data_IF_079045376562
#
_entry.id   IF_079045376562
#
_cell.length_a   1.000
_cell.length_b   1.000
_cell.length_c   1.000
_cell.angle_alpha   90.00
_cell.angle_beta   90.00
_cell.angle_gamma   90.00
#
_symmetry.space_group_name_H-M   'P 1'
#
loop_
_entity.id
_entity.type
_entity.pdbx_description
1 polymer ?
#
# COMPACT_ATOMS: atom_id res chain seq x y z
N UNK A 1 -2.07 24.92 -11.61
CA UNK A 1 -2.22 23.45 -11.98
C UNK A 1 -2.85 22.52 -10.86
N UNK A 2 -3.96 21.59 -12.13
CA UNK A 2 -4.79 20.90 -11.01
C UNK A 2 -4.04 20.04 -10.68
N UNK A 3 -4.43 20.04 -8.42
CA UNK A 3 -3.31 18.77 -8.36
C UNK A 3 -3.27 17.51 -8.45
N UNK A 4 -2.43 16.81 -8.70
CA UNK A 4 -1.94 15.87 -10.00
C UNK A 4 -2.95 14.86 -8.60
N UNK A 5 -3.57 14.31 -8.95
CA UNK A 5 -4.68 13.09 -8.65
C UNK A 5 -4.30 11.49 -9.01
N UNK A 6 -3.60 10.70 -8.23
CA UNK A 6 -3.18 9.26 -8.88
C UNK A 6 -4.21 8.59 -7.66
N UNK A 7 -5.08 7.46 -8.43
CA UNK A 7 -4.87 5.87 -7.19
C UNK A 7 -4.15 4.91 -7.62
N UNK A 8 -3.64 4.21 -6.16
CA UNK A 8 -2.89 3.39 -6.39
C UNK A 8 -3.65 2.31 -6.02
N UNK A 9 -3.37 1.18 -6.44
CA UNK A 9 -4.23 -0.45 -6.18
C UNK A 9 -3.25 -1.68 -5.47
N UNK A 10 -3.27 -1.50 -4.53
CA UNK A 10 -2.33 -3.07 -4.53
C UNK A 10 -2.67 -4.65 -3.43
N UNK A 11 -1.90 -5.54 -4.17
CA UNK A 11 -2.49 -6.69 -3.65
C UNK A 11 -1.20 -7.69 -2.99
N UNK A 12 -1.51 -8.19 -2.53
CA UNK A 12 -0.45 -9.44 -2.13
C UNK A 12 -0.80 -10.62 -2.36
N UNK A 13 0.46 -11.70 -3.22
CA UNK A 13 0.29 -12.76 -3.80
C UNK A 13 1.06 -13.60 -3.21
N UNK A 14 0.54 -14.52 -3.03
CA UNK A 14 1.71 -16.26 -2.81
C UNK A 14 1.65 -17.66 -3.84
N UNK A 15 2.55 -17.87 -3.83
CA UNK A 15 2.59 -19.03 -4.82
C UNK A 15 3.60 -20.25 -3.72
N UNK A 16 2.31 -20.98 -3.54
CA UNK A 16 2.17 -22.27 -2.74
C UNK A 16 3.62 -23.30 -3.23
N UNK A 17 3.23 -23.44 -4.81
CA UNK A 17 4.54 -24.50 -5.38
C UNK A 17 6.05 -24.12 -4.51
N UNK A 18 5.82 -23.01 -4.67
CA UNK A 18 7.54 -22.24 -4.55
C UNK A 18 7.93 -21.95 -3.09
N UNK A 19 6.95 -21.58 -1.94
CA UNK A 19 7.18 -20.90 -1.13
C UNK A 19 7.56 -19.67 -1.20
N UNK A 20 6.94 -18.89 -2.45
CA UNK A 20 6.88 -17.62 -2.37
C UNK A 20 5.95 -16.44 -1.83
N UNK A 21 6.33 -15.41 -1.54
CA UNK A 21 5.44 -14.18 -1.37
C UNK A 21 5.93 -13.01 -2.09
N UNK A 22 4.86 -12.71 -2.49
CA UNK A 22 5.10 -10.97 -3.10
C UNK A 22 4.07 -10.52 -3.05
N UNK A 23 4.57 -9.25 -3.67
CA UNK A 23 3.00 -8.13 -3.54
C UNK A 23 3.23 -7.62 -5.18
N UNK A 24 2.23 -6.68 -5.58
CA UNK A 24 2.18 -5.54 -6.74
C UNK A 24 1.34 -4.43 -6.55
N UNK A 25 1.10 -3.77 -7.24
CA UNK A 25 0.45 -2.64 -7.46
C UNK A 25 0.42 -1.79 -9.03
N UNK A 26 -0.85 -0.97 -9.22
CA UNK A 26 -0.68 -0.05 -10.27
C UNK A 26 -1.37 1.24 -9.77
N UNK A 27 -0.49 1.79 -10.45
CA UNK A 27 -0.73 3.84 -10.37
C UNK A 27 -1.38 4.27 -11.52
N UNK A 28 -2.81 4.63 -11.65
CA UNK A 28 -3.56 4.83 -12.36
C UNK A 28 -4.13 6.68 -12.13
N UNK A 29 -4.32 7.48 -13.31
CA UNK A 29 -4.37 8.79 -13.03
C UNK A 29 -5.92 9.03 -12.92
N UNK A 30 -6.31 10.39 -12.66
CA UNK A 30 -7.79 10.54 -12.41
C UNK A 30 -9.03 10.22 -13.56
N UNK A 31 -8.59 9.45 -14.99
CA UNK A 31 -9.15 9.10 -15.50
C UNK A 31 -9.06 7.42 -15.83
N UNK A 32 -8.43 7.19 -15.14
CA UNK A 32 -8.11 5.72 -14.76
C UNK A 32 -6.88 5.37 -15.66
N UNK A 33 -6.61 6.10 -16.43
CA UNK A 33 -5.49 5.66 -17.39
C UNK A 33 -4.50 5.22 -16.81
N UNK A 34 -3.32 3.58 -16.96
CA UNK A 34 -2.13 3.28 -16.59
C UNK A 34 -1.05 4.33 -16.55
N UNK A 35 -0.37 4.44 -14.99
CA UNK A 35 0.56 5.51 -15.55
C UNK A 35 2.04 4.17 -15.22
N UNK A 36 1.73 2.99 -14.50
CA UNK A 36 2.95 2.30 -14.01
C UNK A 36 2.39 1.23 -13.27
N UNK A 37 2.80 -0.05 -13.12
CA UNK A 37 3.09 -1.03 -12.10
C UNK A 37 4.03 -1.76 -11.85
N UNK A 38 3.78 -2.16 -11.15
CA UNK A 38 4.78 -2.80 -9.73
C UNK A 38 4.91 -4.15 -9.51
N UNK A 39 5.63 -5.42 -9.44
CA UNK A 39 6.04 -6.31 -8.71
C UNK A 39 7.14 -6.91 -8.04
N UNK A 40 6.86 -6.95 -6.96
CA UNK A 40 7.99 -7.76 -5.62
C UNK A 40 7.96 -9.15 -5.36
N UNK A 41 8.73 -9.80 -5.53
CA UNK A 41 8.54 -11.46 -5.05
C UNK A 41 10.19 -11.45 -4.13
N UNK A 42 9.31 -12.28 -2.62
CA UNK A 42 10.29 -12.93 -1.93
C UNK A 42 10.33 -14.26 -1.79
N UNK A 43 11.29 -15.08 -1.41
CA UNK A 43 11.40 -15.86 -1.33
C UNK A 43 10.87 -16.56 0.43
N UNK A 44 10.04 -16.89 0.82
CA UNK A 44 9.13 -16.80 1.61
C UNK A 44 8.47 -15.21 2.05
N UNK A 45 8.08 -15.66 2.94
CA UNK A 45 7.29 -13.97 3.79
C UNK A 45 6.37 -14.71 4.82
N UNK A 46 5.67 -13.27 5.71
CA UNK A 46 4.52 -13.25 6.35
C UNK A 46 4.30 -11.96 5.16
N UNK A 47 2.69 -12.83 5.52
CA UNK A 47 1.53 -12.44 4.60
C UNK A 47 1.34 -10.44 5.12
N UNK A 48 1.37 -10.30 6.43
CA UNK A 48 0.81 -8.81 7.06
C UNK A 48 2.45 -7.99 6.72
N UNK A 49 3.44 -8.65 6.72
CA UNK A 49 4.71 -7.71 6.47
C UNK A 49 4.46 -7.64 4.72
N UNK A 50 4.12 -8.35 3.87
CA UNK A 50 3.72 -8.09 2.42
C UNK A 50 2.88 -7.06 1.92
N UNK A 51 1.52 -7.05 3.04
CA UNK A 51 0.56 -6.25 3.08
C UNK A 51 1.13 -4.43 3.69
N UNK A 52 1.99 -4.60 4.37
CA UNK A 52 2.70 -3.19 4.98
C UNK A 52 3.63 -2.54 3.70
N UNK A 53 4.48 -3.78 3.24
CA UNK A 53 5.84 -3.59 2.17
C UNK A 53 4.78 -2.81 0.92
N UNK A 54 3.89 -3.54 0.84
CA UNK A 54 3.42 -3.07 -0.82
C UNK A 54 2.67 -1.66 -0.55
N UNK A 55 2.09 -1.19 0.67
CA UNK A 55 1.58 0.29 0.61
C UNK A 55 2.64 1.03 0.51
N UNK A 56 3.81 1.18 1.80
CA UNK A 56 5.19 1.66 1.63
C UNK A 56 5.60 1.68 0.14
N UNK A 57 5.47 0.91 -1.07
CA UNK A 57 5.98 0.79 -2.24
C UNK A 57 4.98 1.51 -3.54
N UNK A 58 3.40 1.19 -3.02
CA UNK A 58 3.00 2.09 -3.78
C UNK A 58 2.73 3.64 -3.51
N UNK A 59 3.17 3.92 -2.34
CA UNK A 59 3.23 5.71 -2.18
C UNK A 59 4.29 6.31 -2.20
N UNK A 60 5.53 4.66 -2.11
CA UNK A 60 6.58 5.64 -2.55
C UNK A 60 6.62 5.99 -4.26
N UNK A 61 5.94 5.26 -5.42
CA UNK A 61 6.10 5.40 -6.56
C UNK A 61 5.14 6.58 -6.55
N UNK A 62 3.95 6.62 -5.98
CA UNK A 62 3.67 8.38 -6.65
C UNK A 62 3.99 9.10 -5.62
N UNK A 63 5.02 9.29 -4.51
CA UNK A 63 5.93 10.42 -4.20
C UNK A 63 6.56 10.29 -5.28
N UNK A 64 7.61 9.37 -5.75
CA UNK A 64 8.44 9.48 -6.93
C UNK A 64 7.70 10.23 -8.38
N UNK A 65 6.50 10.30 -8.67
CA UNK A 65 5.88 10.77 -9.93
C UNK A 65 5.75 12.04 -9.40
N UNK A 66 5.74 12.05 -8.00
CA UNK A 66 5.58 14.02 -7.42
C UNK A 66 4.02 13.96 -7.80
N UNK A 67 3.48 13.09 -7.26
CA UNK A 67 1.84 13.18 -7.05
C UNK A 67 1.66 14.27 -5.58
N UNK A 68 0.72 15.03 -5.95
CA UNK A 68 0.41 15.60 -4.86
C UNK A 68 -1.30 15.20 -4.08
N UNK A 69 -1.93 14.58 -4.64
CA UNK A 69 -2.77 14.09 -4.31
C UNK A 69 -3.36 12.20 -4.67
N UNK A 70 -3.11 11.38 -3.75
CA UNK A 70 -2.80 10.03 -3.68
C UNK A 70 -4.42 9.72 -2.56
N UNK A 71 -4.98 8.60 -3.36
CA UNK A 71 -5.94 7.61 -3.13
C UNK A 71 -5.83 6.26 -3.04
N UNK A 72 -4.68 5.73 -2.36
CA UNK A 72 -4.56 4.23 -2.06
C UNK A 72 -5.50 3.35 -1.65
N UNK A 73 -5.45 1.87 -2.21
CA UNK A 73 -6.05 1.01 -2.18
C UNK A 73 -6.13 -0.23 -2.23
N UNK A 74 -6.33 -0.88 -0.60
CA UNK A 74 -6.10 -1.96 -0.31
C UNK A 74 -7.21 -3.33 -0.19
N UNK A 75 -7.64 -4.04 -1.02
CA UNK A 75 -8.45 -5.32 0.20
C UNK A 75 -8.35 -5.89 1.51
N UNK A 76 -7.10 -5.44 1.97
CA UNK A 76 -6.69 -5.97 3.20
C UNK A 76 -6.84 -4.46 4.06
N UNK A 77 -8.19 -4.73 5.03
CA UNK A 77 -8.91 -4.12 6.05
C UNK A 77 -7.78 -3.90 7.21
N UNK A 78 -7.22 -5.18 7.82
CA UNK A 78 -6.40 -5.18 9.03
C UNK A 78 -5.39 -3.84 8.80
N UNK A 79 -4.53 -4.15 7.79
CA UNK A 79 -3.59 -3.13 7.18
C UNK A 79 -3.83 -1.99 7.38
N UNK A 80 -4.75 -1.73 6.29
CA UNK A 80 -5.45 0.25 6.51
C UNK A 80 -5.82 0.57 7.81
N UNK A 81 -6.27 -0.08 8.87
CA UNK A 81 -6.78 0.14 10.21
C UNK A 81 -5.63 0.47 10.90
N UNK A 82 -4.58 -0.26 10.89
CA UNK A 82 -3.25 0.05 11.16
C UNK A 82 -2.68 0.60 11.10
N UNK A 83 -2.25 1.22 9.44
CA UNK A 83 -2.08 2.56 9.24
C UNK A 83 -2.63 3.49 9.55
N UNK A 84 -3.83 3.81 9.27
CA UNK A 84 -4.19 4.50 9.73
C UNK A 84 -4.87 5.51 11.55
N UNK A 85 -5.11 4.24 12.23
CA UNK A 85 -5.85 4.25 13.46
C UNK A 85 -4.29 4.01 14.71
N UNK A 86 -3.69 3.14 14.30
CA UNK A 86 -2.22 2.66 15.11
C UNK A 86 -2.63 1.82 15.56
N UNK A 87 -2.24 1.51 17.06
CA UNK A 87 -3.01 -0.22 17.25
C UNK A 87 -3.25 -0.35 18.44
N UNK A 88 -4.63 0.51 18.42
CA UNK A 88 -5.54 0.35 19.78
C UNK A 88 -5.85 -0.93 19.85
N UNK A 89 -5.56 -1.76 19.39
CA UNK A 89 -5.89 -3.26 19.91
C UNK A 89 -4.71 -3.94 20.24
N UNK A 90 -3.28 -3.64 20.77
CA UNK A 90 -2.29 -3.71 21.22
C UNK A 90 -1.60 -5.25 21.26
N UNK A 91 -1.89 -5.56 19.77
CA UNK A 91 -1.14 -6.78 19.76
C UNK A 91 -0.41 -6.70 18.46
N UNK A 92 -0.86 -6.43 17.31
CA UNK A 92 -0.24 -6.03 16.27
C UNK A 92 0.71 -5.12 15.50
N UNK A 93 0.84 -3.96 16.48
CA UNK A 93 2.15 -3.17 16.44
C UNK A 93 3.18 -4.13 17.40
N UNK A 94 3.15 -4.95 18.21
CA UNK A 94 4.55 -4.87 18.74
C UNK A 94 5.75 -6.00 17.89
N UNK A 95 5.18 -6.47 16.72
CA UNK A 95 6.00 -6.96 15.97
C UNK A 95 6.70 -6.07 14.45
N UNK A 96 5.17 -5.26 14.52
CA UNK A 96 5.18 -4.85 13.13
C UNK A 96 5.18 -3.61 13.33
N UNK A 97 5.63 -2.89 14.40
CA UNK A 97 5.46 -1.32 14.29
C UNK A 97 6.53 -0.48 13.77
N UNK A 98 7.60 -0.88 13.59
CA UNK A 98 8.31 -0.18 11.96
C UNK A 98 7.77 0.10 11.27
N UNK A 99 7.08 -0.81 10.50
CA UNK A 99 6.31 -0.87 9.46
C UNK A 99 5.47 0.30 9.18
N UNK A 100 4.77 0.39 10.42
CA UNK A 100 3.38 1.27 10.53
C UNK A 100 4.11 2.76 10.30
N UNK A 101 5.00 2.95 11.31
CA UNK A 101 5.76 4.52 11.77
C UNK A 101 6.37 4.69 10.24
N UNK A 102 6.90 3.43 9.47
CA UNK A 102 7.52 3.99 8.19
C UNK A 102 6.72 4.48 7.24
N UNK A 103 5.46 4.01 7.37
CA UNK A 103 4.23 4.33 6.47
C UNK A 103 3.90 5.50 6.98
N UNK A 104 3.35 5.86 7.73
CA UNK A 104 2.84 7.07 8.52
C UNK A 104 3.64 7.79 8.58
N UNK A 105 5.27 7.96 8.70
CA UNK A 105 6.09 8.80 7.80
C UNK A 105 5.91 9.42 6.71
N UNK A 106 5.75 8.56 5.55
CA UNK A 106 5.65 8.35 4.34
C UNK A 106 4.61 9.57 4.05
N UNK A 107 3.45 9.26 4.97
CA UNK A 107 1.72 9.81 4.61
C UNK A 107 1.42 11.18 5.21
N UNK A 108 2.59 11.48 5.87
CA UNK A 108 2.55 12.76 6.63
C UNK A 108 3.86 13.79 5.90
N UNK A 109 4.18 13.53 4.53
CA UNK A 109 5.21 14.17 3.97
C UNK A 109 3.94 15.29 3.51
N UNK A 110 4.20 16.53 2.55
CA UNK A 110 3.80 17.63 1.71
C UNK A 110 3.12 16.93 0.83
N UNK A 111 2.16 16.47 0.84
CA UNK A 111 1.29 15.64 -0.23
C UNK A 111 -0.40 14.99 0.50
N UNK A 112 -0.89 14.56 0.31
CA UNK A 112 -2.70 14.50 0.56
C UNK A 112 -2.50 12.75 0.25
N UNK A 113 -2.72 12.22 1.08
CA UNK A 113 -3.18 10.73 1.11
C UNK A 113 -4.01 9.98 2.07
N UNK A 114 -5.41 9.44 0.67
CA UNK A 114 -6.62 8.98 1.33
C UNK A 114 -5.99 7.80 1.59
N UNK A 115 -6.36 6.83 2.09
CA UNK A 115 -6.64 4.92 2.38
C UNK A 115 -7.66 4.64 2.51
N UNK A 116 -8.25 3.66 1.26
CA UNK A 116 -9.25 3.05 1.14
C UNK A 116 -9.18 1.21 1.14
N UNK A 117 -10.09 0.99 2.11
CA UNK A 117 -10.38 -0.70 1.94
C UNK A 117 -11.84 -0.67 0.67
N UNK A 118 -10.98 -1.70 -0.29
CA UNK A 118 -11.96 -2.18 -1.06
C UNK A 118 -12.56 -3.72 -1.16
N UNK A 119 -13.34 -3.45 -1.95
CA UNK A 119 -13.65 -5.32 -2.66
C UNK A 119 -12.20 -6.27 -3.37
N UNK A 120 -11.79 -7.01 -3.00
CA UNK A 120 -11.10 -8.16 -3.67
C UNK A 120 -11.30 -7.96 -5.02
N UNK A 121 -12.59 -8.07 -5.64
CA UNK A 121 -13.20 -8.20 -7.28
C UNK A 121 -12.61 -6.81 -7.65
N UNK A 122 -12.50 -5.37 -6.60
CA UNK A 122 -12.64 -4.72 -7.26
C UNK A 122 -10.39 -3.75 -7.55
N UNK A 123 -10.02 -4.95 -7.07
CA UNK A 123 -8.49 -4.70 -6.69
C UNK A 123 -8.42 -5.22 -8.24
#
# INVERSE_FOLDING_TARGET
>A
PSPSLVKVNVDVYGIYRNSCMGFGGVVRDHFGLWRKGFAVQFDGGDALIMEFLEFKKGLQHAWELGEQHIICESDCCDVVNAITNGDDRGSILHLHHDFVLNIQGLIHKDWQVDLHVIPREAN
#
